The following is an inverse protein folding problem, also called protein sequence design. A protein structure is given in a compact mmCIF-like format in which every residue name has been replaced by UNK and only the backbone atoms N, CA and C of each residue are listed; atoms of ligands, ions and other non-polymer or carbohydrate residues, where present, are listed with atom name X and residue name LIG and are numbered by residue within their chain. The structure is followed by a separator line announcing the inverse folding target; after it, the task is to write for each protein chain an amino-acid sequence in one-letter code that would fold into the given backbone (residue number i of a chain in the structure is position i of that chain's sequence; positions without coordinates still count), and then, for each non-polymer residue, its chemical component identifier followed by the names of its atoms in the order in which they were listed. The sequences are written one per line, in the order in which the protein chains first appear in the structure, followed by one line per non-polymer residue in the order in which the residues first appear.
data_IF_208015775589
#
_entry.id   IF_208015775589
#
_cell.length_a   1.000
_cell.length_b   1.000
_cell.length_c   1.000
_cell.angle_alpha   90.00
_cell.angle_beta   90.00
_cell.angle_gamma   90.00
#
_symmetry.space_group_name_H-M   'P 1'
#
loop_
_entity.id
_entity.type
_entity.pdbx_description
1 polymer ?
#
# COMPACT_ATOMS: atom_id res chain seq x y z
N UNK A 1 -5.86 -26.09 0.88
CA UNK A 1 -5.81 -25.47 2.22
C UNK A 1 -6.43 -24.57 2.78
N UNK A 2 -7.44 -24.39 4.00
CA UNK A 2 -8.30 -22.97 3.80
C UNK A 2 -7.85 -22.75 5.27
N UNK A 3 -7.63 -21.56 6.27
CA UNK A 3 -7.66 -21.29 7.39
C UNK A 3 -8.19 -20.48 7.62
N UNK A 4 -8.80 -20.45 8.83
CA UNK A 4 -9.59 -18.95 9.58
C UNK A 4 -9.00 -17.70 10.19
N UNK A 5 -7.92 -17.91 9.85
CA UNK A 5 -7.28 -16.49 10.57
C UNK A 5 -5.89 -16.12 9.64
N UNK A 6 -5.22 -15.05 9.64
CA UNK A 6 -4.42 -14.37 9.12
C UNK A 6 -2.78 -15.21 9.04
N UNK A 7 -2.52 -15.84 8.23
CA UNK A 7 -1.46 -16.80 8.01
C UNK A 7 -0.41 -16.05 8.25
N UNK A 8 -0.02 -15.95 9.39
CA UNK A 8 1.44 -15.17 10.43
C UNK A 8 2.57 -16.35 10.33
N UNK A 9 3.37 -16.42 10.87
CA UNK A 9 4.35 -17.42 11.48
C UNK A 9 4.20 -18.99 11.43
N UNK A 10 2.64 -19.06 11.99
CA UNK A 10 2.42 -20.25 12.02
C UNK A 10 1.05 -20.38 11.61
N UNK A 11 0.67 -21.23 11.18
CA UNK A 11 -1.40 -21.31 10.25
C UNK A 11 -1.17 -22.99 11.38
N UNK A 12 -2.28 -23.00 11.57
CA UNK A 12 -3.05 -23.97 12.80
C UNK A 12 -4.30 -24.40 10.91
N UNK A 13 -4.25 -25.85 10.73
CA UNK A 13 -5.30 -26.88 9.63
C UNK A 13 -5.42 -28.30 10.96
N UNK A 14 -6.90 -28.27 10.44
CA UNK A 14 -7.27 -29.72 11.35
C UNK A 14 -6.42 -29.93 12.93
N UNK A 15 -6.35 -29.00 13.67
CA UNK A 15 -5.94 -29.03 14.73
C UNK A 15 -4.45 -28.78 14.80
N UNK A 16 -3.64 -29.02 13.73
CA UNK A 16 -2.38 -29.07 13.72
C UNK A 16 -1.49 -27.96 12.99
N UNK A 17 -0.05 -27.53 13.40
CA UNK A 17 0.46 -26.38 13.63
C UNK A 17 1.69 -26.72 12.23
N UNK A 18 1.60 -25.70 11.58
CA UNK A 18 2.54 -25.79 10.35
C UNK A 18 3.23 -24.30 10.37
N UNK A 19 4.16 -24.04 9.72
CA UNK A 19 5.41 -23.06 9.72
C UNK A 19 4.73 -22.31 8.07
N UNK A 20 4.35 -21.42 7.86
CA UNK A 20 4.54 -20.79 7.00
C UNK A 20 5.15 -19.82 6.50
N UNK A 21 5.64 -20.29 4.99
CA UNK A 21 6.34 -19.21 4.27
C UNK A 21 6.53 -18.63 3.39
N UNK A 22 5.40 -18.66 2.60
CA UNK A 22 4.22 -18.32 1.21
C UNK A 22 4.07 -16.99 1.42
N UNK A 23 3.84 -16.00 2.32
CA UNK A 23 3.84 -14.58 2.72
C UNK A 23 4.35 -13.51 2.25
N UNK A 24 4.08 -12.36 1.88
CA UNK A 24 5.34 -10.97 1.80
C UNK A 24 5.00 -10.37 2.84
N UNK A 25 4.62 -10.88 4.01
CA UNK A 25 4.48 -9.78 5.65
C UNK A 25 5.98 -10.19 5.54
N UNK A 26 6.68 -9.90 5.57
CA UNK A 26 8.19 -10.03 5.92
C UNK A 26 8.88 -9.46 7.32
N UNK A 27 7.36 -7.61 7.78
CA UNK A 27 7.60 -7.25 9.22
C UNK A 27 6.56 -7.60 10.01
N UNK A 28 5.72 -8.67 9.88
CA UNK A 28 4.99 -9.16 10.81
C UNK A 28 3.57 -8.05 10.96
N UNK A 29 3.76 -6.81 10.23
CA UNK A 29 2.95 -5.44 10.20
C UNK A 29 1.27 -5.81 9.94
N UNK A 30 0.68 -6.72 9.53
CA UNK A 30 -0.71 -7.12 9.13
C UNK A 30 -1.13 -7.27 11.01
N UNK A 31 -1.02 -8.03 11.52
CA UNK A 31 -0.79 -8.70 12.84
C UNK A 31 -0.58 -7.41 13.96
N UNK A 32 0.67 -6.48 13.73
CA UNK A 32 0.76 -5.79 14.61
C UNK A 32 0.06 -5.09 15.30
N UNK A 33 -0.52 -5.36 16.70
CA UNK A 33 -1.32 -4.76 17.30
C UNK A 33 -1.03 -2.87 16.87
N UNK A 34 0.35 -2.79 17.63
CA UNK A 34 0.44 -0.78 17.38
C UNK A 34 -0.14 -0.68 16.09
N UNK A 35 0.13 -1.15 14.60
CA UNK A 35 0.00 -0.79 13.42
C UNK A 35 -1.98 -0.77 13.25
N UNK A 36 -2.06 -1.79 13.70
CA UNK A 36 -3.54 -2.13 13.06
C UNK A 36 -4.41 -0.66 14.02
N UNK A 37 -4.17 -1.04 15.38
CA UNK A 37 -4.63 0.39 16.25
C UNK A 37 -4.86 1.90 14.97
N UNK A 38 -3.21 1.84 14.64
CA UNK A 38 -2.93 3.32 13.86
C UNK A 38 -4.04 3.47 12.59
N UNK A 39 -4.23 2.43 12.43
CA UNK A 39 -5.50 2.09 10.60
C UNK A 39 -6.58 2.37 11.36
N UNK A 40 -6.87 1.57 12.43
CA UNK A 40 -8.32 2.22 12.72
C UNK A 40 -8.46 3.68 13.08
N UNK A 41 -7.88 4.01 13.99
CA UNK A 41 -7.73 5.82 14.53
C UNK A 41 -7.50 6.62 12.82
N UNK A 42 -6.86 5.82 11.75
CA UNK A 42 -7.05 7.10 10.58
C UNK A 42 -8.19 6.43 9.80
N UNK A 43 -9.30 5.58 10.12
CA UNK A 43 -10.15 5.38 9.07
C UNK A 43 -11.31 6.04 9.74
N UNK A 44 -11.29 6.22 11.27
CA UNK A 44 -12.27 7.49 12.16
C UNK A 44 -11.89 8.49 11.79
N UNK A 45 -11.06 9.12 11.26
CA UNK A 45 -10.35 10.16 11.12
C UNK A 45 -10.93 10.59 9.94
N UNK A 46 -10.85 9.66 8.74
CA UNK A 46 -10.25 10.15 7.09
C UNK A 46 -11.42 9.57 6.33
N UNK A 47 -12.12 8.44 6.96
CA UNK A 47 -13.73 7.94 6.24
C UNK A 47 -12.66 6.51 5.77
N UNK A 48 -13.75 5.31 5.41
CA UNK A 48 -12.84 4.04 4.52
C UNK A 48 -12.49 4.70 2.73
N UNK A 49 -13.90 5.44 2.81
CA UNK A 49 -12.93 5.99 1.37
C UNK A 49 -13.85 7.57 1.15
N UNK A 50 -12.91 8.38 0.30
CA UNK A 50 -13.80 10.00 -0.38
C UNK A 50 -14.02 9.45 -0.98
N UNK A 51 -14.27 8.53 -1.91
CA UNK A 51 -15.28 8.41 -3.19
C UNK A 51 -14.49 9.84 -4.70
N UNK A 52 -13.99 10.64 -4.43
CA UNK A 52 -13.37 12.01 -5.58
C UNK A 52 -12.06 11.95 -5.80
N UNK A 53 -12.07 12.77 -6.66
CA UNK A 53 -10.42 12.46 -7.82
C UNK A 53 -9.51 13.11 -6.87
N UNK A 54 -8.54 12.63 -6.94
CA UNK A 54 -7.53 13.77 -6.61
C UNK A 54 -6.96 14.97 -6.97
N UNK A 55 -7.67 15.82 -8.34
CA UNK A 55 -7.64 16.99 -8.47
C UNK A 55 -9.44 17.70 -8.68
N UNK A 56 -10.28 17.00 -7.61
CA UNK A 56 -11.17 17.52 -6.99
C UNK A 56 -10.91 19.15 -6.30
N UNK A 57 -12.23 19.91 -6.33
CA UNK A 57 -11.96 21.34 -5.37
C UNK A 57 -11.67 20.81 -3.72
N UNK A 58 -12.52 19.77 -3.79
CA UNK A 58 -11.79 19.42 -1.88
C UNK A 58 -10.94 18.40 -2.00
N UNK A 59 -10.30 18.19 -1.29
CA UNK A 59 -8.81 17.44 -1.06
C UNK A 59 -8.62 16.95 0.29
N UNK A 60 -7.91 15.85 0.45
CA UNK A 60 -7.66 15.41 1.94
C UNK A 60 -6.02 15.58 1.94
N UNK A 61 -5.99 16.33 2.97
CA UNK A 61 -4.44 16.85 3.15
C UNK A 61 -3.10 15.54 4.04
N UNK A 62 -3.65 14.61 3.84
CA UNK A 62 -3.98 13.03 3.92
C UNK A 62 -2.73 12.55 3.22
N UNK A 63 -2.80 12.98 1.78
CA UNK A 63 -2.11 12.56 0.30
C UNK A 63 -0.90 13.34 0.17
N UNK A 64 -0.78 14.91 0.31
CA UNK A 64 0.08 16.02 0.34
C UNK A 64 1.08 15.38 1.47
N UNK A 65 0.39 15.02 2.76
CA UNK A 65 1.58 14.57 4.16
C UNK A 65 2.54 13.23 3.59
N UNK A 66 1.56 12.19 3.64
CA UNK A 66 2.00 11.38 2.89
C UNK A 66 3.07 10.98 2.01
N UNK A 67 2.83 11.76 0.27
CA UNK A 67 3.89 11.86 -0.05
C UNK A 67 4.53 12.62 0.09
N UNK A 68 4.74 13.75 0.81
CA UNK A 68 6.20 14.81 1.03
C UNK A 68 6.94 13.78 1.77
N UNK A 69 6.07 13.09 3.02
CA UNK A 69 7.51 12.39 3.89
C UNK A 69 7.94 11.19 2.93
N UNK A 70 7.20 10.23 2.06
CA UNK A 70 7.20 9.27 1.53
C UNK A 70 8.87 9.67 0.52
N UNK A 71 8.68 11.45 -0.34
CA UNK A 71 9.56 11.75 -0.86
C UNK A 71 10.76 12.30 0.21
N UNK A 72 10.72 12.90 1.23
CA UNK A 72 11.82 13.20 1.87
C UNK A 72 12.62 11.89 2.64
N UNK A 73 11.78 10.38 2.87
CA UNK A 73 12.00 9.18 3.61
C UNK A 73 13.24 8.54 2.39
N UNK A 74 12.75 8.71 0.81
CA UNK A 74 13.64 7.68 0.06
C UNK A 74 14.52 9.03 -0.60
N UNK A 75 14.69 10.36 -0.42
CA UNK A 75 15.50 11.06 -1.17
C UNK A 75 15.25 11.55 -2.32
N UNK A 76 13.67 11.81 -2.96
CA UNK A 76 13.22 12.14 -4.03
C UNK A 76 12.88 13.47 -4.05
N UNK A 77 12.30 14.30 -4.72
CA UNK A 77 12.32 15.57 -5.46
C UNK A 77 10.80 15.54 -4.63
N UNK A 78 9.91 14.17 -5.27
CA UNK A 78 8.50 14.76 -4.98
C UNK A 78 8.05 12.38 -5.05
N UNK A 79 6.94 12.52 -4.82
CA UNK A 79 6.54 11.45 -4.92
C UNK A 79 5.00 11.16 -5.31
N UNK A 80 4.32 10.62 -5.59
CA UNK A 80 3.13 10.05 -5.73
C UNK A 80 2.62 9.41 -5.34
N UNK A 81 1.37 8.82 -4.85
CA UNK A 81 0.53 7.68 -4.39
C UNK A 81 -0.46 7.55 -5.29
N UNK A 82 -0.44 5.96 -5.64
CA UNK A 82 -1.55 5.47 -5.96
C UNK A 82 -1.96 4.10 -5.48
N UNK A 83 -2.70 3.07 -6.08
CA UNK A 83 -3.88 2.31 -5.63
C UNK A 83 -2.74 0.80 -5.29
N UNK A 84 -1.88 0.91 -6.15
CA UNK A 84 -0.82 -0.46 -6.30
C UNK A 84 0.31 0.01 -6.76
N UNK A 85 0.73 -1.12 -6.76
CA UNK A 85 2.23 -1.19 -7.72
C UNK A 85 2.33 -1.58 -9.02
N UNK A 86 1.44 -2.36 -9.37
CA UNK A 86 0.86 -2.55 -10.84
C UNK A 86 0.52 -1.04 -11.42
N UNK A 87 0.04 -0.55 -10.55
CA UNK A 87 -0.67 0.99 -11.31
C UNK A 87 0.62 2.15 -11.29
N UNK A 88 1.17 2.04 -10.41
CA UNK A 88 2.48 2.90 -10.81
C UNK A 88 3.55 2.36 -11.67
N UNK A 89 3.62 1.29 -11.87
CA UNK A 89 4.32 1.13 -13.09
C UNK A 89 4.15 1.29 -14.61
N UNK A 90 2.67 0.78 -14.22
CA UNK A 90 1.65 1.42 -15.71
C UNK A 90 2.04 3.03 -15.75
N UNK A 91 1.45 3.40 -14.70
CA UNK A 91 1.58 5.01 -15.24
C UNK A 91 2.92 5.06 -16.01
N UNK A 92 4.48 5.19 -15.26
CA UNK A 92 5.73 5.33 -15.83
C UNK A 92 5.98 4.61 -17.48
N UNK A 93 4.93 3.21 -17.55
CA UNK A 93 5.64 3.19 -18.67
C UNK A 93 4.80 3.67 -19.81
N UNK A 94 3.18 4.43 -19.25
CA UNK A 94 2.96 5.46 -20.57
C UNK A 94 3.08 6.38 -20.46
N UNK A 95 3.81 6.70 -19.32
CA UNK A 95 4.23 8.51 -19.10
C UNK A 95 5.74 8.33 -20.42
N UNK A 96 6.96 7.10 -20.23
CA UNK A 96 7.59 6.98 -20.61
C UNK A 96 7.38 7.00 -22.81
N UNK A 97 6.63 6.44 -22.33
CA UNK A 97 6.46 5.83 -24.35
C UNK A 97 5.67 7.15 -25.04
N UNK A 98 5.44 8.26 -24.48
CA UNK A 98 4.92 9.81 -25.27
C UNK A 98 6.34 10.16 -25.03
N UNK A 99 7.17 10.17 -24.41
CA UNK A 99 8.33 11.01 -24.40
C UNK A 99 9.58 10.45 -24.88
N UNK A 100 9.21 8.94 -25.68
CA UNK A 100 10.95 8.41 -25.79
C UNK A 100 10.11 7.78 -27.83
N UNK A 101 10.79 8.26 -28.52
CA UNK A 101 10.19 7.30 -30.11
C UNK A 101 10.72 5.68 -30.20
N UNK A 102 11.42 5.16 -28.79
CA UNK A 102 11.70 3.94 -28.84
C UNK A 102 12.04 3.96 -27.33
N UNK A 103 10.64 3.07 -26.67
CA UNK A 103 11.11 2.58 -25.23
C UNK A 103 10.64 1.09 -25.12
N UNK A 104 11.64 -0.07 -25.38
CA UNK A 104 11.84 -1.24 -24.83
C UNK A 104 11.91 -1.86 -23.52
N UNK A 105 11.28 -2.81 -23.29
CA UNK A 105 11.14 -3.00 -21.73
C UNK A 105 11.85 -4.53 -21.98
#
# INVERSE_FOLDING_TARGET
MKVEKFPDRVIEIDQEQYLYFGGTAYLGLPTNVAFQELVVQNILKWGTTYGSSRTANIQLTAYDTGESFLASHIGSEKAVTVSSGMLAGKLVIDLMKKQTDCFSI
#
